data_IF_428616653980
#
_entry.id   IF_428616653980
#
_cell.length_a   1.000
_cell.length_b   1.000
_cell.length_c   1.000
_cell.angle_alpha   90.00
_cell.angle_beta   90.00
_cell.angle_gamma   90.00
#
_symmetry.space_group_name_H-M   'P 1'
#
loop_
_entity.id
_entity.type
_entity.pdbx_description
1 polymer ?
#
# COMPACT_ATOMS: atom_id res chain seq x y z
N UNK A 1 17.39 16.54 11.59
CA UNK A 1 17.18 14.88 12.01
C UNK A 1 18.16 14.56 11.02
N UNK A 2 18.96 13.87 11.65
CA UNK A 2 20.44 13.93 11.11
C UNK A 2 20.77 12.80 9.84
N UNK A 3 21.87 13.05 8.87
CA UNK A 3 21.79 11.97 8.43
C UNK A 3 21.96 10.44 8.31
N UNK A 4 22.67 10.77 9.33
CA UNK A 4 23.10 9.06 9.92
C UNK A 4 22.06 8.73 10.91
N UNK A 5 21.08 8.85 11.13
CA UNK A 5 19.90 8.71 11.67
C UNK A 5 18.80 7.39 10.17
N UNK A 6 19.19 8.08 8.87
CA UNK A 6 18.24 7.43 8.11
C UNK A 6 19.11 6.59 7.70
N UNK A 7 20.06 6.21 6.90
CA UNK A 7 21.43 5.09 7.28
C UNK A 7 21.05 4.50 8.16
N UNK A 8 20.80 4.41 9.46
CA UNK A 8 20.66 3.22 10.48
C UNK A 8 19.27 2.74 10.75
N UNK A 9 18.47 3.30 10.07
CA UNK A 9 16.75 3.30 9.02
C UNK A 9 17.52 2.40 8.33
N UNK A 10 17.57 2.82 7.20
CA UNK A 10 17.72 1.67 5.79
C UNK A 10 18.58 0.04 6.16
N UNK A 11 19.13 0.04 7.26
CA UNK A 11 19.65 -1.51 7.55
C UNK A 11 19.09 -2.46 7.98
N UNK A 12 17.57 -1.73 8.11
CA UNK A 12 16.25 -2.94 8.46
C UNK A 12 15.81 -3.03 7.10
N UNK A 13 15.53 -4.35 6.88
CA UNK A 13 14.62 -4.61 5.67
C UNK A 13 13.25 -4.13 5.92
N UNK A 14 12.53 -4.28 7.05
CA UNK A 14 11.33 -3.33 6.85
C UNK A 14 11.28 -1.91 6.33
N UNK A 15 12.41 -1.42 6.55
CA UNK A 15 12.48 -0.11 6.04
C UNK A 15 13.38 0.41 4.99
N UNK A 16 13.54 -1.20 4.22
CA UNK A 16 14.74 -0.58 2.90
C UNK A 16 13.28 -0.05 1.27
N UNK A 17 13.91 0.96 0.93
CA UNK A 17 13.30 0.50 -0.73
C UNK A 17 13.86 0.08 -1.60
N UNK A 18 13.04 -0.76 -1.94
CA UNK A 18 13.58 -2.10 -2.95
C UNK A 18 13.59 -1.82 -4.49
N UNK A 19 14.61 -1.97 -5.23
CA UNK A 19 14.71 -2.01 -6.47
C UNK A 19 14.86 -2.69 -7.54
N UNK A 20 14.14 -2.89 -8.09
CA UNK A 20 14.10 -3.97 -9.68
C UNK A 20 14.81 -3.15 -10.82
N UNK A 21 14.61 -2.23 -11.17
CA UNK A 21 15.83 -1.06 -12.07
C UNK A 21 16.29 -0.44 -11.51
N UNK A 22 17.66 0.42 -11.83
CA UNK A 22 17.85 1.32 -11.41
C UNK A 22 17.31 2.81 -11.39
N UNK A 23 17.16 3.70 -10.74
CA UNK A 23 16.42 4.74 -10.73
C UNK A 23 16.92 6.22 -10.07
N UNK A 24 17.50 7.06 -11.19
CA UNK A 24 17.97 8.21 -10.78
C UNK A 24 16.96 9.14 -10.11
N UNK A 25 17.01 9.31 -8.51
CA UNK A 25 16.05 10.21 -8.43
C UNK A 25 15.94 11.72 -8.20
N UNK A 26 17.31 12.02 -8.64
CA UNK A 26 17.50 13.16 -9.31
C UNK A 26 16.95 13.71 -10.71
N UNK A 27 16.63 12.93 -11.31
CA UNK A 27 15.62 13.01 -12.29
C UNK A 27 14.00 13.63 -12.34
N UNK A 28 13.47 13.40 -11.20
CA UNK A 28 12.32 13.01 -11.20
C UNK A 28 11.59 14.42 -10.84
N UNK A 29 10.53 14.72 -11.59
CA UNK A 29 10.60 16.50 -10.95
C UNK A 29 9.04 16.22 -10.40
N UNK A 30 8.11 15.23 -10.58
CA UNK A 30 7.11 15.06 -10.13
C UNK A 30 6.67 13.66 -9.13
N UNK A 31 5.78 14.04 -8.12
CA UNK A 31 5.72 12.87 -7.65
C UNK A 31 3.70 12.37 -7.38
N UNK A 32 3.41 11.44 -8.43
CA UNK A 32 1.71 11.22 -8.12
C UNK A 32 2.10 10.14 -7.02
N UNK A 33 0.43 10.25 -6.56
CA UNK A 33 0.08 9.35 -5.05
C UNK A 33 -0.57 8.84 -5.82
N UNK A 34 -1.52 7.40 -5.60
CA UNK A 34 -2.46 6.88 -5.51
C UNK A 34 -3.30 7.15 -4.25
N UNK A 35 -4.48 6.85 -4.24
CA UNK A 35 -5.28 7.02 -2.49
C UNK A 35 -5.19 5.66 -1.80
N UNK A 36 -5.95 4.81 -2.21
CA UNK A 36 -6.84 3.41 -1.72
C UNK A 36 -5.26 2.66 -1.35
N UNK A 37 -5.19 1.90 -0.53
CA UNK A 37 -4.11 0.95 -0.28
C UNK A 37 -2.32 1.27 -0.78
N UNK A 38 -2.65 2.69 -0.89
CA UNK A 38 -0.91 3.52 -1.13
C UNK A 38 -1.06 4.23 0.02
N UNK A 39 -2.04 5.32 0.33
CA UNK A 39 -1.89 6.28 1.24
C UNK A 39 -2.64 6.06 2.54
N UNK A 40 -4.13 5.37 1.71
CA UNK A 40 -4.66 4.69 2.77
C UNK A 40 -4.70 3.34 3.26
N UNK A 41 -3.64 3.01 3.87
CA UNK A 41 -3.97 1.25 4.25
C UNK A 41 -5.21 1.11 5.52
N UNK A 42 -6.39 0.15 4.88
CA UNK A 42 -6.77 -0.02 5.18
C UNK A 42 -6.44 -1.44 6.28
N UNK A 43 -7.25 -1.34 7.36
CA UNK A 43 -7.56 -2.87 8.25
C UNK A 43 -7.61 -4.10 7.62
N UNK A 44 -6.46 -4.96 7.82
CA UNK A 44 -6.59 -5.82 8.01
C UNK A 44 -7.28 -6.56 8.83
N UNK A 45 -8.60 -7.92 9.50
CA UNK A 45 -9.09 -8.09 8.14
C UNK A 45 -10.41 -7.16 8.18
N UNK A 46 -10.99 -6.72 8.60
CA UNK A 46 -12.37 -5.57 8.54
C UNK A 46 -12.83 -4.94 7.22
N UNK A 47 -11.65 -4.47 6.21
CA UNK A 47 -12.10 -4.16 5.34
C UNK A 47 -12.49 -5.55 4.16
N UNK A 48 -12.00 -6.20 4.46
CA UNK A 48 -11.96 -7.14 3.55
C UNK A 48 -13.26 -8.51 3.84
N UNK A 49 -13.15 -8.17 5.08
CA UNK A 49 -14.68 -9.15 5.42
C UNK A 49 -15.88 -8.33 5.06
N UNK A 50 -16.05 -7.11 5.07
CA UNK A 50 -16.77 -5.95 4.53
C UNK A 50 -17.48 -6.10 3.31
N UNK A 51 -16.56 -5.90 2.63
CA UNK A 51 -16.24 -5.96 0.96
C UNK A 51 -16.78 -7.87 0.89
N UNK A 52 -16.26 -8.75 1.28
CA UNK A 52 -16.97 -10.17 1.44
C UNK A 52 -18.34 -10.29 1.49
N UNK A 53 -19.05 -9.99 2.53
CA UNK A 53 -20.16 -9.73 3.32
C UNK A 53 -21.28 -9.25 2.30
N UNK A 54 -20.55 -8.14 1.52
CA UNK A 54 -21.81 -7.03 0.85
C UNK A 54 -21.79 -7.72 -0.50
N UNK A 55 -21.02 -7.95 -0.92
CA UNK A 55 -20.22 -9.30 -2.17
C UNK A 55 -21.53 -10.55 -2.37
N UNK A 56 -21.40 -10.81 -1.17
CA UNK A 56 -22.34 -12.43 -0.92
C UNK A 56 -23.55 -11.31 -1.20
N UNK A 57 -24.34 -10.75 -0.34
CA UNK A 57 -25.44 -10.15 -0.12
C UNK A 57 -25.83 -9.91 -1.44
N UNK A 58 -25.12 -9.02 -2.21
CA UNK A 58 -25.23 -8.45 -3.68
C UNK A 58 -26.00 -10.02 -4.50
N UNK A 59 -24.92 -10.95 -4.47
CA UNK A 59 -25.46 -12.46 -5.13
C UNK A 59 -26.26 -12.81 -4.72
N UNK A 60 -26.91 -12.90 -3.29
CA UNK A 60 -28.23 -13.02 -3.28
C UNK A 60 -29.34 -12.77 -3.92
N UNK A 61 -29.22 -11.20 -3.88
CA UNK A 61 -30.27 -10.41 -3.75
C UNK A 61 -30.06 -10.56 -5.76
N UNK A 62 -29.11 -11.25 -6.68
CA UNK A 62 -29.47 -11.45 -8.25
C UNK A 62 -29.98 -13.15 -8.15
N UNK A 63 -30.34 -13.57 -6.97
CA UNK A 63 -31.08 -14.71 -7.38
C UNK A 63 -30.22 -15.85 -7.43
N UNK A 64 -28.96 -15.57 -6.71
CA UNK A 64 -27.28 -16.46 -6.43
C UNK A 64 -27.80 -17.32 -5.43
N UNK A 65 -28.05 -18.79 -5.49
CA UNK A 65 -29.03 -19.39 -4.19
C UNK A 65 -27.68 -20.55 -4.05
#
# INVERSE_FOLDING_TARGET
>A
MSLNYCREFDKLAFFRVFVNRSLRMEKINFFGFDMDYTLIQYKSPDLEILAFDMAVQRLIDMGVS
#
